data_IF_778105061874
#
_entry.id   IF_778105061874
#
_cell.length_a   1.000
_cell.length_b   1.000
_cell.length_c   1.000
_cell.angle_alpha   90.00
_cell.angle_beta   90.00
_cell.angle_gamma   90.00
#
_symmetry.space_group_name_H-M   'P 1'
#
loop_
_entity.id
_entity.type
_entity.pdbx_description
1 polymer ?
#
# COMPACT_ATOMS: atom_id res chain seq x y z
N UNK A 1 -18.89 -5.83 14.76
CA UNK A 1 -18.34 -4.93 13.99
C UNK A 1 -17.17 -4.77 12.95
N UNK A 2 -16.03 -6.22 13.89
CA UNK A 2 -14.79 -6.64 12.74
C UNK A 2 -15.16 -6.94 11.79
N UNK A 3 -16.58 -7.53 11.04
CA UNK A 3 -16.76 -7.76 9.82
C UNK A 3 -16.94 -6.77 8.64
N UNK A 4 -16.73 -5.17 9.21
CA UNK A 4 -16.99 -3.92 8.03
C UNK A 4 -15.51 -4.04 7.93
N UNK A 5 -14.68 -4.40 8.23
CA UNK A 5 -13.19 -4.03 7.86
C UNK A 5 -12.09 -5.07 7.08
N UNK A 6 -13.07 -5.76 6.39
CA UNK A 6 -12.34 -7.06 5.57
C UNK A 6 -12.27 -8.30 6.52
N UNK A 7 -12.02 -10.01 5.91
CA UNK A 7 -10.79 -10.47 6.94
C UNK A 7 -9.77 -10.80 6.29
N UNK A 8 -8.96 -11.40 7.27
CA UNK A 8 -7.23 -11.65 7.00
C UNK A 8 -6.36 -11.07 7.52
N UNK A 9 -5.50 -11.30 7.52
CA UNK A 9 -4.32 -10.40 7.58
C UNK A 9 -3.63 -9.31 6.91
N UNK A 10 -4.08 -7.55 7.26
CA UNK A 10 -3.51 -7.26 6.57
C UNK A 10 -2.15 -7.01 5.58
N UNK A 11 -1.87 -7.18 4.29
CA UNK A 11 -0.80 -7.32 3.66
C UNK A 11 -0.20 -5.96 3.89
N UNK A 12 1.55 -5.77 4.35
CA UNK A 12 2.09 -4.78 4.34
C UNK A 12 3.42 -4.63 3.56
N UNK A 13 2.86 -4.93 1.84
CA UNK A 13 3.36 -4.68 0.42
C UNK A 13 5.27 -4.88 0.70
N UNK A 14 5.77 -5.95 1.42
CA UNK A 14 6.67 -6.08 1.26
C UNK A 14 7.50 -6.50 0.35
N UNK A 15 7.02 -7.05 -0.62
CA UNK A 15 7.30 -7.37 -2.31
C UNK A 15 8.01 -6.32 -3.16
N UNK A 16 7.18 -5.32 -2.69
CA UNK A 16 7.27 -3.91 -3.28
C UNK A 16 8.32 -3.00 -3.03
N UNK A 17 8.73 -3.41 -1.45
CA UNK A 17 9.97 -2.88 -1.07
C UNK A 17 11.24 -3.57 -1.69
N UNK A 18 11.13 -4.93 -1.47
CA UNK A 18 11.90 -5.81 -2.03
C UNK A 18 12.24 -5.35 -3.39
N UNK A 19 10.79 -5.53 -4.61
CA UNK A 19 11.33 -5.24 -5.68
C UNK A 19 12.24 -3.59 -6.45
N UNK A 20 11.82 -2.44 -5.48
CA UNK A 20 12.28 -1.18 -5.28
C UNK A 20 13.95 -1.49 -4.57
N UNK A 21 14.45 -2.36 -4.03
CA UNK A 21 15.73 -2.86 -3.69
C UNK A 21 16.29 -3.92 -4.93
N UNK A 22 15.79 -4.06 -5.66
CA UNK A 22 15.93 -5.09 -6.42
C UNK A 22 16.49 -4.21 -7.75
N UNK A 23 15.52 -2.94 -8.27
CA UNK A 23 15.61 -1.65 -8.96
C UNK A 23 17.08 -1.12 -8.59
N UNK A 24 17.42 -1.08 -7.53
CA UNK A 24 18.69 -0.37 -7.22
C UNK A 24 19.91 -1.28 -7.25
N UNK A 25 19.50 -2.29 -7.19
CA UNK A 25 21.08 -3.80 -7.84
C UNK A 25 21.00 -3.32 -9.21
N UNK A 26 20.19 -3.27 -10.01
CA UNK A 26 19.57 -3.38 -11.53
C UNK A 26 20.94 -2.05 -11.98
N UNK A 27 20.67 -0.98 -10.77
CA UNK A 27 20.94 0.09 -11.69
C UNK A 27 22.43 0.21 -11.45
N UNK A 28 23.38 0.17 -10.30
CA UNK A 28 24.63 -0.43 -9.97
C UNK A 28 25.05 -0.90 -11.22
N UNK A 29 24.17 -2.51 -11.88
CA UNK A 29 25.05 -2.94 -12.95
C UNK A 29 25.34 -2.32 -14.38
N UNK A 30 24.16 -1.15 -14.96
CA UNK A 30 24.55 -0.03 -15.73
C UNK A 30 25.67 0.26 -15.83
N UNK A 31 25.82 0.89 -14.60
CA UNK A 31 27.92 1.20 -14.82
C UNK A 31 28.71 0.69 -15.73
N UNK A 32 28.37 -0.49 -15.11
CA UNK A 32 29.68 -1.86 -15.98
C UNK A 32 29.24 -1.92 -17.23
N UNK A 33 27.66 -2.09 -17.51
CA UNK A 33 27.38 -1.82 -18.90
C UNK A 33 27.73 -0.92 -20.03
N UNK A 34 28.39 0.09 -19.39
CA UNK A 34 28.92 1.35 -20.04
C UNK A 34 29.70 1.40 -21.20
N UNK A 35 29.37 1.58 -22.49
CA UNK A 35 31.04 1.74 -23.64
C UNK A 35 32.23 2.44 -22.83
N UNK A 36 33.26 1.42 -22.80
CA UNK A 36 34.72 1.60 -22.52
C UNK A 36 35.66 2.39 -23.97
N UNK A 37 36.69 2.70 -23.96
CA UNK A 37 37.51 3.12 -24.95
C UNK A 37 37.94 1.84 -26.05
N UNK A 38 37.85 0.60 -25.51
CA UNK A 38 38.18 0.16 -26.67
C UNK A 38 36.90 -0.51 -27.57
N UNK A 39 35.82 -0.11 -27.12
CA UNK A 39 34.34 -0.60 -28.20
C UNK A 39 34.69 0.59 -29.52
N UNK A 40 35.37 0.25 -30.62
CA UNK A 40 35.21 0.45 -32.02
C UNK A 40 33.87 0.04 -32.77
N UNK A 41 33.58 1.15 -33.19
CA UNK A 41 32.34 1.26 -33.69
C UNK A 41 31.75 2.68 -34.12
N UNK A 42 32.50 4.26 -34.42
CA UNK A 42 32.03 5.27 -34.54
C UNK A 42 31.17 6.08 -33.85
N UNK A 43 29.81 5.70 -34.10
CA UNK A 43 28.60 6.27 -33.38
C UNK A 43 27.98 5.47 -32.47
N UNK A 44 28.07 4.10 -32.67
CA UNK A 44 27.51 3.28 -31.99
C UNK A 44 28.01 3.40 -30.08
N UNK A 45 28.61 3.39 -29.93
CA UNK A 45 29.12 3.56 -28.12
C UNK A 45 28.47 4.76 -27.65
N UNK A 46 28.46 5.98 -28.47
CA UNK A 46 27.79 7.23 -27.91
C UNK A 46 25.93 7.17 -28.06
N UNK A 47 25.53 5.88 -28.82
CA UNK A 47 24.06 5.43 -29.14
C UNK A 47 23.45 4.29 -27.52
N UNK A 48 24.78 3.74 -27.73
CA UNK A 48 24.59 2.34 -26.64
C UNK A 48 24.44 3.39 -25.44
N UNK A 49 25.49 4.29 -25.03
CA UNK A 49 25.32 5.31 -23.66
C UNK A 49 23.94 6.21 -23.49
N UNK A 50 23.57 6.56 -24.41
CA UNK A 50 22.22 7.26 -24.42
C UNK A 50 21.21 6.01 -23.85
N UNK A 51 21.22 5.12 -24.44
CA UNK A 51 20.05 4.13 -23.77
C UNK A 51 20.27 3.46 -22.31
N UNK A 52 22.00 3.55 -21.67
CA UNK A 52 22.15 3.06 -20.58
C UNK A 52 21.43 3.98 -19.76
N UNK A 53 21.65 5.55 -20.19
CA UNK A 53 21.38 6.43 -19.40
C UNK A 53 19.41 6.38 -18.93
N UNK A 54 19.12 6.16 -20.55
CA UNK A 54 17.59 6.14 -20.65
C UNK A 54 16.94 5.05 -19.36
N UNK A 55 17.62 3.91 -19.52
CA UNK A 55 17.18 2.56 -18.74
C UNK A 55 17.87 3.07 -16.71
N UNK A 56 18.43 3.40 -16.87
CA UNK A 56 18.97 3.76 -15.66
C UNK A 56 18.03 4.39 -14.60
N UNK A 57 17.03 5.51 -16.13
CA UNK A 57 16.49 6.73 -15.48
C UNK A 57 14.79 6.12 -15.23
N UNK A 58 14.84 4.94 -15.76
CA UNK A 58 13.39 4.43 -16.52
C UNK A 58 13.38 3.43 -14.93
N UNK A 59 14.64 2.43 -14.62
CA UNK A 59 14.66 1.91 -13.30
C UNK A 59 14.79 2.27 -11.75
N UNK A 60 15.39 3.85 -11.69
CA UNK A 60 15.13 4.91 -10.62
C UNK A 60 13.73 4.89 -10.42
N UNK A 61 12.76 5.67 -11.57
CA UNK A 61 11.28 5.58 -11.30
C UNK A 61 10.83 4.74 -11.03
N UNK A 62 10.96 3.51 -11.44
CA UNK A 62 10.35 1.95 -11.02
C UNK A 62 10.67 1.76 -9.66
N UNK A 63 11.73 2.02 -9.52
CA UNK A 63 12.11 1.79 -7.39
C UNK A 63 11.44 2.77 -6.90
N UNK A 64 11.69 3.99 -7.00
CA UNK A 64 10.22 5.13 -6.40
C UNK A 64 9.01 4.87 -6.29
N UNK A 65 8.48 4.08 -7.43
CA UNK A 65 7.38 3.66 -7.38
C UNK A 65 6.82 2.71 -6.73
N UNK A 66 7.55 1.30 -6.48
CA UNK A 66 7.51 0.53 -5.87
C UNK A 66 8.10 0.78 -4.76
N UNK A 67 8.42 1.27 -4.23
CA UNK A 67 8.99 1.87 -2.74
C UNK A 67 7.72 2.36 -2.27
N UNK A 68 7.09 3.59 -3.08
CA UNK A 68 5.57 4.22 -2.32
C UNK A 68 4.75 3.44 -2.66
N UNK A 69 4.36 2.37 -3.25
CA UNK A 69 3.57 1.41 -3.11
C UNK A 69 3.50 0.56 -1.72
N UNK A 70 4.68 -0.25 -1.59
CA UNK A 70 5.30 -0.51 -0.69
C UNK A 70 5.04 -0.12 1.10
N UNK A 71 5.39 1.65 0.92
CA UNK A 71 5.12 2.20 2.01
C UNK A 71 3.85 2.37 2.24
N UNK A 72 3.04 2.91 1.40
CA UNK A 72 1.48 2.84 1.71
C UNK A 72 0.25 1.86 1.95
N UNK A 73 1.15 0.35 1.44
CA UNK A 73 0.63 -1.07 1.52
C UNK A 73 0.77 -0.84 3.47
N UNK A 74 1.76 -0.92 3.85
CA UNK A 74 2.72 -1.17 4.89
C UNK A 74 1.41 -0.21 5.87
N UNK A 75 1.09 1.01 5.82
CA UNK A 75 0.84 2.26 6.06
C UNK A 75 -1.05 1.89 6.65
N UNK A 76 -1.66 1.36 5.36
CA UNK A 76 -2.95 0.92 5.10
C UNK A 76 -2.69 -0.10 6.23
N UNK A 77 -2.18 -1.24 5.83
CA UNK A 77 -1.89 -2.19 7.21
C UNK A 77 -2.24 -1.76 8.68
N UNK A 78 -1.14 -1.20 8.95
CA UNK A 78 -1.04 -0.51 10.42
C UNK A 78 -2.58 0.06 11.03
N UNK A 79 -3.01 1.18 9.57
CA UNK A 79 -4.22 1.82 9.90
C UNK A 79 -5.37 0.94 10.07
N UNK A 80 -5.68 -0.40 9.23
CA UNK A 80 -6.40 -1.31 9.31
C UNK A 80 -6.31 -2.03 11.01
N UNK A 81 -4.96 -2.42 11.25
CA UNK A 81 -4.57 -2.81 12.74
C UNK A 81 -5.53 -2.33 13.68
N UNK A 82 -5.44 -0.73 13.75
CA UNK A 82 -5.78 -0.10 14.82
C UNK A 82 -7.30 -0.11 14.88
N UNK A 83 -7.64 0.58 13.48
CA UNK A 83 -9.48 0.64 13.56
C UNK A 83 -10.11 -0.76 14.22
N UNK A 84 -9.66 -2.25 13.91
CA UNK A 84 -9.84 -3.17 14.41
C UNK A 84 -9.57 -4.05 15.72
N UNK A 85 -8.50 -2.89 16.21
CA UNK A 85 -8.27 -3.43 17.66
C UNK A 85 -9.05 -2.49 18.49
N UNK A 86 -9.59 -1.44 17.72
CA UNK A 86 -10.31 -0.23 18.84
C UNK A 86 -11.91 -1.00 18.77
N UNK A 87 -12.81 -1.37 17.07
CA UNK A 87 -13.90 -2.04 16.97
C UNK A 87 -13.69 -3.27 17.79
N UNK A 88 -12.93 -4.40 18.04
CA UNK A 88 -13.21 -5.43 19.07
C UNK A 88 -13.12 -4.87 19.88
N UNK A 89 -12.09 -4.24 20.66
CA UNK A 89 -12.44 -3.42 22.30
C UNK A 89 -14.08 -2.71 22.62
N UNK A 90 -14.38 -1.92 22.16
CA UNK A 90 -15.86 -1.57 21.85
C UNK A 90 -16.83 -2.84 21.92
N UNK A 91 -16.06 -4.11 21.31
CA UNK A 91 -17.34 -4.95 21.35
C UNK A 91 -17.62 -5.77 22.74
N UNK A 92 -16.23 -6.09 23.27
CA UNK A 92 -15.88 -6.53 24.35
C UNK A 92 -15.81 -5.81 25.42
N UNK A 93 -15.81 -3.92 25.49
CA UNK A 93 -16.47 -3.54 26.31
C UNK A 93 -17.92 -3.63 26.68
N UNK A 94 -18.62 -3.89 25.48
CA UNK A 94 -20.27 -4.00 25.73
C UNK A 94 -20.86 -5.28 25.88
N UNK A 95 -19.79 -6.11 25.86
CA UNK A 95 -20.44 -7.80 26.38
C UNK A 95 -19.97 -7.80 27.70
N UNK A 96 -18.72 -7.28 28.44
CA UNK A 96 -18.90 -7.07 29.66
C UNK A 96 -19.91 -6.33 30.75
N UNK A 97 -20.23 -5.00 29.96
CA UNK A 97 -21.20 -3.98 30.50
C UNK A 97 -22.65 -4.99 30.19
N UNK A 98 -22.81 -5.78 29.28
CA UNK A 98 -24.44 -6.76 29.33
C UNK A 98 -24.01 -7.74 30.44
N UNK A 99 -23.16 -8.14 30.52
CA UNK A 99 -23.02 -9.25 31.55
C UNK A 99 -23.20 -8.18 32.99
N UNK A 100 -22.68 -6.93 33.15
CA UNK A 100 -22.99 -6.26 34.45
C UNK A 100 -23.88 -6.43 34.70
N UNK A 101 -24.67 -5.40 33.40
CA UNK A 101 -26.05 -4.72 33.67
C UNK A 101 -26.83 -5.61 34.11
N UNK A 102 -27.05 -7.05 34.40
CA UNK A 102 -28.27 -7.75 34.68
C UNK A 102 -28.48 -7.85 35.82
N UNK A 103 -27.30 -7.40 37.11
CA UNK A 103 -27.61 -7.29 38.52
C UNK A 103 -28.63 -6.02 38.56
N UNK A 104 -28.27 -5.20 37.87
CA UNK A 104 -29.19 -3.68 37.92
C UNK A 104 -30.70 -4.41 37.42
N UNK A 105 -30.71 -5.18 36.47
CA UNK A 105 -32.15 -5.63 36.13
C UNK A 105 -32.88 -6.09 37.17
N UNK A 106 -32.76 -6.36 38.62
CA UNK A 106 -33.61 -7.10 39.36
C UNK A 106 -34.89 -6.02 39.56
N UNK A 107 -35.94 -6.99 39.00
CA UNK A 107 -37.40 -6.14 39.09
C UNK A 107 -37.77 -5.48 38.55
N UNK A 108 -39.41 -5.09 37.98
CA UNK A 108 -39.67 -4.11 36.74
C UNK A 108 -39.15 -3.08 36.59
N UNK A 109 -38.86 -2.23 37.53
CA UNK A 109 -38.19 -0.64 37.91
C UNK A 109 -36.49 -0.70 37.87
N UNK A 110 -36.20 -2.11 37.91
CA UNK A 110 -34.46 -2.51 37.55
C UNK A 110 -34.55 -2.42 35.88
N UNK A 111 -35.42 -3.22 35.74
CA UNK A 111 -35.42 -3.92 33.96
C UNK A 111 -35.42 -2.71 33.12
N UNK A 112 -35.93 -1.35 33.61
CA UNK A 112 -36.41 -0.13 32.88
C UNK A 112 -35.23 0.30 33.02
N UNK A 113 -34.09 0.13 33.69
CA UNK A 113 -32.90 1.29 34.36
C UNK A 113 -32.16 0.78 33.66
N UNK A 114 -31.78 -1.20 33.68
CA UNK A 114 -31.15 -1.99 32.64
C UNK A 114 -31.11 -0.84 31.24
N UNK A 115 -32.48 -1.30 30.85
CA UNK A 115 -32.52 -1.12 29.07
C UNK A 115 -32.31 0.37 29.03
N UNK A 116 -32.13 1.51 30.11
CA UNK A 116 -31.35 2.57 29.87
C UNK A 116 -30.00 3.28 29.86
N UNK A 117 -29.52 2.19 30.82
CA UNK A 117 -28.01 2.57 30.80
C UNK A 117 -27.69 1.05 29.87
N UNK A 118 -28.29 0.23 29.29
CA UNK A 118 -27.39 -0.04 27.93
C UNK A 118 -27.88 0.24 27.04
N UNK A 119 -28.70 1.35 26.77
CA UNK A 119 -28.74 1.61 25.52
C UNK A 119 -27.56 2.94 25.19
N UNK A 120 -27.38 3.50 26.76
CA UNK A 120 -26.51 4.76 26.42
C UNK A 120 -25.05 4.20 26.20
N UNK A 121 -24.48 2.72 26.88
CA UNK A 121 -23.49 2.48 26.64
C UNK A 121 -23.41 1.87 25.16
N UNK A 122 -24.41 0.93 24.61
CA UNK A 122 -24.39 1.03 23.47
C UNK A 122 -24.20 2.34 21.80
N UNK A 123 -25.11 3.33 22.54
CA UNK A 123 -24.75 4.39 21.91
C UNK A 123 -23.45 5.08 22.05
N UNK A 124 -22.94 4.93 22.76
CA UNK A 124 -21.02 5.49 23.00
C UNK A 124 -20.44 4.48 22.13
N UNK A 125 -20.62 3.21 21.85
CA UNK A 125 -19.87 2.28 21.06
C UNK A 125 -19.93 2.85 19.76
N UNK A 126 -21.10 2.91 19.17
CA UNK A 126 -21.81 3.23 18.24
C UNK A 126 -21.07 4.69 17.70
N UNK A 127 -21.08 5.52 18.73
CA UNK A 127 -20.60 6.59 18.07
C UNK A 127 -19.29 6.84 18.05
N UNK A 128 -18.37 6.19 18.70
CA UNK A 128 -17.34 5.82 18.79
C UNK A 128 -16.35 5.10 17.57
N UNK A 129 -17.01 4.04 17.04
CA UNK A 129 -17.32 3.18 15.97
C UNK A 129 -17.24 4.11 14.69
N UNK A 130 -18.12 4.76 14.22
CA UNK A 130 -18.81 6.09 13.73
C UNK A 130 -17.49 6.41 12.96
N UNK A 131 -17.25 7.20 14.55
CA UNK A 131 -15.59 8.06 14.31
C UNK A 131 -14.50 7.47 13.22
N UNK A 132 -14.50 5.87 14.34
CA UNK A 132 -13.35 5.46 13.72
C UNK A 132 -13.43 4.45 11.95
N UNK A 133 -14.82 4.45 11.60
CA UNK A 133 -15.30 4.28 10.21
C UNK A 133 -14.78 5.63 9.54
N UNK A 134 -15.19 6.07 9.54
CA UNK A 134 -14.72 8.00 9.01
C UNK A 134 -13.54 8.02 9.00
N UNK A 135 -12.32 8.22 10.19
CA UNK A 135 -11.11 7.94 10.14
C UNK A 135 -10.57 7.00 8.80
N UNK A 136 -11.11 5.55 8.96
CA UNK A 136 -10.74 4.97 7.84
C UNK A 136 -11.33 5.23 6.80
N UNK A 137 -12.42 6.11 6.41
CA UNK A 137 -12.35 6.61 5.11
C UNK A 137 -11.28 7.61 4.25
N UNK A 138 -11.29 8.65 5.46
CA UNK A 138 -10.09 9.39 4.93
C UNK A 138 -8.97 8.79 4.62
N UNK A 139 -8.32 7.94 5.48
CA UNK A 139 -7.47 7.23 5.15
C UNK A 139 -7.31 6.45 3.56
N UNK A 140 -8.18 5.73 3.81
CA UNK A 140 -8.66 4.76 2.36
C UNK A 140 -8.35 6.03 0.91
N UNK A 141 -9.22 6.91 1.19
CA UNK A 141 -8.94 8.44 -0.10
C UNK A 141 -7.15 8.42 -0.07
N UNK A 142 -6.53 8.96 1.28
CA UNK A 142 -5.06 9.27 1.14
C UNK A 142 -4.16 8.52 0.51
N UNK A 143 -4.92 6.97 0.40
CA UNK A 143 -3.98 5.56 0.16
C UNK A 143 -4.10 6.09 -1.22
N UNK A 144 -4.83 6.02 -1.74
CA UNK A 144 -5.81 5.77 -2.85
C UNK A 144 -5.03 6.98 -3.76
N UNK A 145 -5.10 7.72 -3.30
CA UNK A 145 -4.46 8.59 -4.20
C UNK A 145 -2.75 8.45 -4.31
N UNK A 146 -2.45 8.53 -3.36
CA UNK A 146 -0.62 7.81 -3.29
C UNK A 146 -0.50 6.54 -4.48
N UNK A 147 -1.66 5.52 -3.75
CA UNK A 147 -1.14 4.48 -5.33
C UNK A 147 -1.40 5.18 -6.64
N UNK A 148 -2.79 6.39 -7.07
CA UNK A 148 -2.49 6.52 -8.33
C UNK A 148 -1.59 7.22 -8.42
N UNK A 149 -0.53 8.23 -7.95
CA UNK A 149 0.75 8.86 -8.31
C UNK A 149 1.77 7.83 -8.15
N UNK A 150 1.83 6.43 -7.66
CA UNK A 150 2.54 5.45 -8.10
C UNK A 150 2.53 4.70 -9.65
N UNK A 151 0.75 4.71 -10.23
CA UNK A 151 0.66 4.41 -10.81
C UNK A 151 0.49 4.83 -12.26
N UNK A 152 1.22 6.43 -11.93
CA UNK A 152 1.53 7.51 -12.84
C UNK A 152 3.27 7.28 -13.44
N UNK A 153 4.15 7.09 -12.14
CA UNK A 153 5.30 6.79 -12.41
C UNK A 153 5.22 5.33 -13.53
N UNK A 154 4.31 4.32 -13.09
CA UNK A 154 4.35 2.84 -13.79
C UNK A 154 4.30 3.49 -15.59
N UNK A 155 3.51 4.27 -15.37
CA UNK A 155 2.52 4.49 -16.71
C UNK A 155 3.88 5.34 -17.71
N UNK A 156 4.26 6.27 -16.92
CA UNK A 156 5.97 6.82 -17.50
C UNK A 156 6.90 6.19 -17.84
N UNK A 157 7.42 5.31 -17.27
CA UNK A 157 8.00 4.78 -18.02
C UNK A 157 7.83 3.49 -19.01
N UNK A 158 6.63 3.11 -19.00
CA UNK A 158 5.69 2.09 -19.64
C UNK A 158 5.55 2.73 -21.38
N UNK A 159 5.40 4.48 -21.32
CA UNK A 159 4.90 4.96 -22.71
C UNK A 159 6.44 5.12 -22.92
N UNK A 160 7.66 5.26 -22.52
CA UNK A 160 8.59 5.32 -22.72
C UNK A 160 9.64 4.43 -23.28
N UNK A 161 9.28 3.42 -22.67
CA UNK A 161 10.16 2.10 -22.83
C UNK A 161 9.76 1.50 -24.21
N UNK A 162 10.38 1.32 -24.77
CA UNK A 162 10.81 1.19 -26.42
C UNK A 162 10.38 -0.27 -26.41
N UNK A 163 9.00 -1.40 -27.17
CA UNK A 163 9.51 -2.10 -27.34
C UNK A 163 10.62 -2.73 -28.49
N UNK A 164 11.58 -3.14 -27.98
CA UNK A 164 12.80 -3.92 -28.92
C UNK A 164 12.25 -5.01 -29.38
N UNK A 165 11.91 -5.36 -30.70
CA UNK A 165 11.46 -6.06 -31.28
C UNK A 165 13.11 -6.84 -31.78
N UNK A 166 13.59 -7.21 -31.25
CA UNK A 166 15.12 -7.93 -31.89
C UNK A 166 15.44 -8.58 -32.76
N UNK A 167 14.11 -8.84 -33.48
CA UNK A 167 13.91 -9.47 -34.51
C UNK A 167 14.55 -9.46 -36.13
N UNK A 168 14.76 -7.83 -36.01
CA UNK A 168 15.16 -7.00 -37.29
C UNK A 168 16.72 -6.30 -37.45
N UNK A 169 17.14 -6.23 -35.93
CA UNK A 169 18.30 -5.28 -36.47
C UNK A 169 19.83 -6.04 -36.47
N UNK A 170 19.72 -7.37 -36.87
CA UNK A 170 21.04 -7.76 -37.21
C UNK A 170 21.09 -8.03 -38.92
N UNK A 171 21.41 -7.15 -39.36
CA UNK A 171 21.87 -7.75 -40.98
C UNK A 171 23.48 -7.73 -41.14
N UNK A 172 23.95 -8.93 -40.66
CA UNK A 172 25.33 -8.64 -41.12
C UNK A 172 26.41 -8.54 -42.68
N UNK A 173 27.05 -7.91 -42.62
CA UNK A 173 27.85 -7.56 -43.64
C UNK A 173 27.98 -8.74 -44.61
N UNK A 174 27.49 -8.56 -46.16
CA UNK A 174 28.26 -10.43 -46.62
C UNK A 174 29.68 -10.13 -47.57
#
# INVERSE_FOLDING_TARGET
>A
MRFTTGEGDPVAGVSFIEGGARFEEVAEKFGTARPDETWEGGSAPRAYDRRVDLQEKHVAILRDADRQIGFVMSREADELREVRRILDGLHEQLTAFGEYSKWVGVGQIGKLAQAAIEFEAVRQAVTEASKKMWDMHEYANNNAAVVTEALELYRKVSAEATSQDSIGDFDPPR
#
